data_IF_754829112096
#
_entry.id   IF_754829112096
#
_cell.length_a   1.000
_cell.length_b   1.000
_cell.length_c   1.000
_cell.angle_alpha   90.00
_cell.angle_beta   90.00
_cell.angle_gamma   90.00
#
_symmetry.space_group_name_H-M   'P 1'
#
loop_
_entity.id
_entity.type
_entity.pdbx_description
1 polymer ?
#
# COMPACT_ATOMS: atom_id res chain seq x y z
N UNK A 1 -23.39 34.17 43.12
CA UNK A 1 -23.61 32.07 43.46
C UNK A 1 -24.58 31.84 42.83
N UNK A 2 -24.35 30.96 41.32
CA UNK A 2 -23.74 30.65 40.64
C UNK A 2 -23.61 30.73 39.21
N UNK A 3 -22.76 31.44 38.68
CA UNK A 3 -22.59 31.43 37.19
C UNK A 3 -21.27 30.57 36.95
N UNK A 4 -21.30 29.76 35.45
CA UNK A 4 -20.31 28.85 35.29
C UNK A 4 -20.82 27.46 35.37
N UNK A 5 -21.32 27.15 34.37
CA UNK A 5 -21.18 25.37 33.84
C UNK A 5 -22.08 25.56 32.91
N UNK A 6 -21.99 26.00 31.92
CA UNK A 6 -22.49 25.71 30.40
C UNK A 6 -21.09 25.70 29.05
N UNK A 7 -20.33 26.25 29.47
CA UNK A 7 -18.89 25.81 28.47
C UNK A 7 -17.97 24.41 28.28
N UNK A 8 -18.19 23.40 29.18
CA UNK A 8 -16.99 22.47 28.97
C UNK A 8 -17.18 21.16 28.46
N UNK A 9 -18.92 20.62 28.66
CA UNK A 9 -18.98 19.71 28.09
C UNK A 9 -19.04 19.35 26.71
N UNK A 10 -18.97 21.08 25.57
CA UNK A 10 -19.18 20.69 24.03
C UNK A 10 -17.77 20.65 23.41
N UNK A 11 -16.70 20.62 24.51
CA UNK A 11 -15.55 20.70 23.15
C UNK A 11 -14.41 19.32 23.23
N UNK A 12 -15.14 18.75 24.23
CA UNK A 12 -13.72 16.94 24.11
C UNK A 12 -14.41 15.75 23.00
N UNK A 13 -15.20 16.21 21.78
CA UNK A 13 -15.82 14.86 21.47
C UNK A 13 -15.66 14.96 19.68
N UNK A 14 -14.86 15.92 19.35
CA UNK A 14 -14.76 16.12 18.29
C UNK A 14 -13.15 15.47 16.98
N UNK A 15 -11.91 15.91 18.75
CA UNK A 15 -10.61 15.51 18.64
C UNK A 15 -10.21 14.43 18.30
N UNK A 16 -10.97 13.06 18.05
CA UNK A 16 -11.01 11.77 17.63
C UNK A 16 -10.72 11.03 16.82
N UNK A 17 -11.28 11.96 15.39
CA UNK A 17 -11.64 11.25 14.51
C UNK A 17 -11.01 11.91 13.36
N UNK A 18 -9.50 12.75 13.29
CA UNK A 18 -8.86 13.57 12.06
C UNK A 18 -7.37 12.90 12.48
N UNK A 19 -7.32 11.54 12.95
CA UNK A 19 -5.79 11.42 13.04
C UNK A 19 -6.05 9.93 11.87
N UNK A 20 -6.71 9.55 11.46
CA UNK A 20 -6.55 8.56 10.59
C UNK A 20 -5.98 8.77 9.53
N UNK A 21 -6.01 10.03 8.52
CA UNK A 21 -5.72 10.27 7.45
C UNK A 21 -4.59 10.33 6.57
N UNK A 22 -3.12 9.89 8.09
CA UNK A 22 -1.61 10.43 7.79
C UNK A 22 -0.79 9.16 7.52
N UNK A 23 -1.71 7.70 7.09
CA UNK A 23 -0.99 6.45 6.91
C UNK A 23 -1.74 6.23 5.86
N UNK A 24 -0.66 6.55 4.57
CA UNK A 24 -0.73 6.51 3.30
C UNK A 24 0.09 4.82 3.11
N UNK A 25 -0.63 3.87 2.48
CA UNK A 25 -0.69 2.45 2.21
C UNK A 25 1.06 2.32 2.23
N UNK A 26 1.32 2.00 3.08
CA UNK A 26 3.05 1.49 3.54
C UNK A 26 3.09 0.27 2.78
N UNK A 27 2.15 -0.43 2.60
CA UNK A 27 1.87 -1.97 1.75
C UNK A 27 2.56 -2.09 1.07
N UNK A 28 2.16 -1.46 -0.18
CA UNK A 28 2.43 -1.61 -1.43
C UNK A 28 3.87 -0.81 -1.49
N UNK A 29 4.52 0.31 -0.78
CA UNK A 29 5.71 0.47 -0.99
C UNK A 29 6.42 -0.30 -0.32
N UNK A 30 6.23 -1.39 0.55
CA UNK A 30 7.07 -2.38 1.06
C UNK A 30 7.20 -3.96 0.36
N UNK A 31 5.83 -4.24 -0.87
CA UNK A 31 6.34 -4.99 -1.62
C UNK A 31 8.14 -4.79 -2.77
N UNK A 32 8.53 -3.59 -3.14
CA UNK A 32 9.49 -3.66 -3.80
C UNK A 32 11.09 -3.27 -2.76
N UNK A 33 10.95 -3.38 -1.76
CA UNK A 33 11.78 -3.86 -0.30
C UNK A 33 11.90 -5.16 -0.04
N UNK A 34 11.20 -6.23 -0.52
CA UNK A 34 11.65 -7.47 -0.08
C UNK A 34 12.31 -8.69 -1.12
N UNK A 35 12.72 -9.62 -0.12
CA UNK A 35 14.08 -10.33 -1.04
C UNK A 35 13.34 -11.27 -1.79
N UNK A 36 11.79 -11.26 -2.03
CA UNK A 36 10.99 -12.11 -2.91
C UNK A 36 10.37 -11.12 -3.92
N UNK A 37 10.39 -9.67 -3.49
CA UNK A 37 9.96 -8.76 -4.73
C UNK A 37 10.30 -8.95 -5.75
N UNK A 38 9.86 -7.92 -6.86
CA UNK A 38 10.27 -7.83 -8.19
C UNK A 38 11.51 -6.97 -8.18
N UNK A 39 11.89 -5.55 -7.31
CA UNK A 39 13.42 -5.38 -7.39
C UNK A 39 14.43 -6.32 -6.97
N UNK A 40 14.06 -7.00 -5.91
CA UNK A 40 15.40 -8.03 -6.07
C UNK A 40 15.05 -9.37 -6.64
N UNK A 41 14.26 -9.65 -7.41
CA UNK A 41 13.74 -10.73 -8.43
C UNK A 41 15.06 -10.64 -9.67
N UNK A 42 14.80 -9.62 -10.17
CA UNK A 42 15.53 -8.68 -11.31
C UNK A 42 16.83 -8.73 -11.22
N UNK A 43 17.86 -8.10 -9.88
CA UNK A 43 18.51 -8.65 -9.82
C UNK A 43 19.27 -9.64 -9.71
N UNK A 44 18.66 -10.63 -9.01
CA UNK A 44 19.44 -12.09 -9.11
C UNK A 44 19.37 -12.33 -10.72
N UNK A 45 18.65 -12.06 -11.07
CA UNK A 45 18.40 -12.39 -12.58
C UNK A 45 19.91 -12.01 -13.00
N UNK A 46 20.06 -10.40 -13.29
CA UNK A 46 20.56 -9.67 -13.45
C UNK A 46 22.18 -10.17 -13.02
N UNK A 47 22.45 -9.99 -11.58
CA UNK A 47 23.93 -10.98 -11.03
C UNK A 47 24.23 -12.27 -11.95
N UNK A 48 22.94 -13.38 -11.81
CA UNK A 48 23.29 -14.47 -12.52
C UNK A 48 23.74 -14.49 -14.06
N UNK A 49 23.33 -13.70 -14.96
CA UNK A 49 23.63 -13.07 -16.35
C UNK A 49 24.97 -12.33 -16.30
N UNK A 50 25.21 -11.57 -14.94
CA UNK A 50 25.88 -10.70 -15.30
C UNK A 50 25.90 -9.55 -16.02
N UNK A 51 24.74 -9.38 -16.73
CA UNK A 51 24.18 -7.97 -17.64
C UNK A 51 22.92 -7.15 -16.33
N UNK A 52 23.47 -5.83 -16.50
CA UNK A 52 22.76 -5.02 -15.05
C UNK A 52 21.50 -4.23 -16.06
N UNK A 53 21.00 -4.24 -17.26
CA UNK A 53 20.17 -3.56 -17.71
C UNK A 53 18.69 -4.41 -17.12
N UNK A 54 18.83 -5.12 -16.88
CA UNK A 54 17.43 -5.29 -15.90
C UNK A 54 17.19 -4.78 -14.98
N UNK A 55 18.13 -4.64 -14.29
CA UNK A 55 17.68 -3.97 -13.03
C UNK A 55 17.55 -2.01 -13.03
N UNK A 56 18.28 -1.33 -14.07
CA UNK A 56 17.94 0.42 -14.40
C UNK A 56 17.36 0.28 -14.42
N UNK A 57 15.38 -0.57 -14.76
CA UNK A 57 14.57 0.23 -14.84
C UNK A 57 13.56 0.42 -13.86
N UNK A 58 14.63 -0.02 -12.46
CA UNK A 58 14.12 0.38 -11.03
C UNK A 58 14.34 1.50 -10.51
N UNK A 59 15.37 2.42 -10.95
CA UNK A 59 15.80 3.85 -10.73
C UNK A 59 15.91 4.81 -11.46
N UNK A 60 15.78 5.98 -11.26
CA UNK A 60 15.87 7.36 -12.01
C UNK A 60 17.09 7.21 -12.92
N UNK A 61 17.08 7.69 -13.87
CA UNK A 61 18.12 7.89 -15.07
C UNK A 61 19.17 8.53 -14.08
N UNK A 62 19.56 9.16 -13.42
CA UNK A 62 20.68 10.20 -12.94
C UNK A 62 21.23 8.84 -11.56
N UNK A 63 20.66 7.87 -11.28
CA UNK A 63 21.34 6.95 -10.25
C UNK A 63 21.71 5.82 -11.19
N UNK A 64 21.53 5.64 -12.60
CA UNK A 64 21.82 4.57 -13.19
C UNK A 64 23.25 4.30 -13.04
N UNK A 65 24.55 5.25 -12.69
CA UNK A 65 25.91 5.22 -12.71
C UNK A 65 26.17 4.70 -11.38
N UNK A 66 25.50 4.72 -10.16
CA UNK A 66 25.56 4.14 -8.85
C UNK A 66 25.30 2.90 -8.99
N UNK A 67 23.93 2.32 -9.79
CA UNK A 67 24.18 0.96 -9.56
C UNK A 67 24.85 -0.03 -10.62
N UNK A 68 25.45 0.45 -11.89
CA UNK A 68 26.35 0.29 -12.71
C UNK A 68 27.98 -0.16 -11.77
N UNK A 69 27.89 1.21 -11.17
CA UNK A 69 29.50 0.67 -9.88
C UNK A 69 28.88 -0.40 -9.08
N UNK A 70 28.03 -0.41 -8.28
CA UNK A 70 27.73 -1.51 -7.34
C UNK A 70 27.41 -2.74 -7.77
N UNK A 71 27.08 -2.72 -9.14
CA UNK A 71 26.66 -4.20 -10.11
C UNK A 71 28.20 -4.68 -9.95
N UNK A 72 29.01 -4.06 -11.06
CA UNK A 72 30.64 -4.36 -11.10
C UNK A 72 31.52 -5.24 -10.16
N UNK A 73 31.30 -4.42 -8.77
CA UNK A 73 31.94 -4.33 -7.44
C UNK A 73 31.32 -5.68 -7.18
N UNK A 74 30.20 -5.69 -7.20
CA UNK A 74 29.34 -7.71 -6.73
C UNK A 74 29.74 -8.68 -7.45
N UNK A 75 30.29 -8.15 -8.84
CA UNK A 75 30.45 -9.48 -9.88
C UNK A 75 32.37 -9.64 -9.36
N UNK A 76 32.68 -8.88 -9.39
CA UNK A 76 34.00 -9.44 -8.78
C UNK A 76 34.16 -9.59 -7.39
N UNK A 77 33.16 -9.64 -6.16
CA UNK A 77 33.00 -10.26 -5.00
C UNK A 77 32.76 -11.45 -5.35
N UNK A 78 31.42 -11.88 -6.18
CA UNK A 78 30.53 -13.18 -5.76
C UNK A 78 31.78 -13.91 -6.58
N UNK A 79 32.49 -14.37 -6.67
CA UNK A 79 33.10 -15.11 -7.21
C UNK A 79 34.03 -15.55 -7.06
N UNK A 80 34.44 -15.39 -5.61
CA UNK A 80 35.67 -15.57 -4.55
C UNK A 80 35.33 -16.95 -3.79
N UNK A 81 34.21 -16.85 -2.73
CA UNK A 81 33.56 -17.99 -2.48
C UNK A 81 31.77 -17.49 -2.11
N UNK A 82 31.42 -18.95 -1.75
CA UNK A 82 30.02 -18.97 -1.63
C UNK A 82 29.61 -17.72 -0.15
N UNK A 83 30.04 -17.67 0.99
CA UNK A 83 30.06 -16.74 1.98
C UNK A 83 30.19 -14.97 0.81
N UNK A 84 31.23 -15.03 0.34
CA UNK A 84 31.29 -13.84 -0.65
C UNK A 84 30.15 -13.58 -1.59
N UNK A 85 29.74 -14.90 -2.34
CA UNK A 85 28.88 -14.23 -3.14
C UNK A 85 27.46 -13.82 -1.99
N UNK A 86 26.99 -14.71 -0.98
CA UNK A 86 25.87 -14.14 -0.01
C UNK A 86 26.39 -12.77 0.25
N UNK A 87 26.87 -12.03 0.51
CA UNK A 87 27.77 -10.63 1.49
C UNK A 87 27.56 -9.80 0.20
N UNK A 88 28.03 -10.14 -1.24
CA UNK A 88 28.08 -9.64 -2.04
C UNK A 88 26.92 -9.06 -2.98
N UNK A 89 25.87 -10.38 -2.92
CA UNK A 89 24.48 -9.97 -3.50
C UNK A 89 23.71 -9.75 -2.73
N UNK A 90 23.73 -9.64 -1.61
CA UNK A 90 22.91 -8.68 -0.40
C UNK A 90 23.24 -7.53 -0.21
N UNK A 91 24.63 -7.05 -0.68
CA UNK A 91 25.35 -5.64 -0.75
C UNK A 91 24.56 -5.07 -1.72
N UNK A 92 24.53 -5.58 -2.65
CA UNK A 92 23.34 -5.04 -4.19
C UNK A 92 21.95 -5.23 -3.91
N UNK A 93 21.51 -5.84 -3.54
CA UNK A 93 20.19 -5.89 -3.14
C UNK A 93 19.46 -4.59 -2.34
N UNK A 94 20.63 -4.43 -0.99
CA UNK A 94 20.13 -3.19 -0.05
C UNK A 94 20.45 -2.06 -0.79
N UNK A 95 21.56 -2.03 -1.62
CA UNK A 95 21.70 -0.81 -2.65
C UNK A 95 21.02 -0.34 -3.26
N UNK A 96 20.29 -1.10 -4.33
CA UNK A 96 19.42 -1.19 -5.45
C UNK A 96 17.97 -1.06 -4.99
N UNK A 97 17.62 -1.50 -3.99
CA UNK A 97 16.73 -1.01 -3.23
C UNK A 97 16.32 0.20 -2.54
N UNK A 98 17.66 1.18 -1.50
CA UNK A 98 17.88 1.82 -0.79
C UNK A 98 17.64 2.97 -2.40
N UNK A 99 18.23 2.68 -3.75
CA UNK A 99 17.86 3.68 -4.83
C UNK A 99 16.46 4.05 -5.04
N UNK A 100 16.08 3.08 -5.47
CA UNK A 100 14.71 3.01 -6.18
C UNK A 100 14.07 3.15 -5.14
N UNK A 101 13.65 3.07 -3.52
CA UNK A 101 12.87 3.73 -2.65
C UNK A 101 13.37 5.34 -2.86
N UNK A 102 14.38 5.59 -2.56
CA UNK A 102 14.79 7.05 -2.85
C UNK A 102 14.24 7.79 -3.77
N UNK A 103 14.02 7.25 -4.94
CA UNK A 103 13.67 7.59 -6.20
C UNK A 103 12.00 7.73 -6.20
N UNK A 104 11.32 7.07 -4.93
CA UNK A 104 9.85 7.04 -5.32
C UNK A 104 9.29 7.92 -3.84
N UNK A 105 10.41 8.82 -3.51
CA UNK A 105 10.48 9.50 -2.62
C UNK A 105 10.30 8.75 -0.83
N UNK A 106 10.73 7.87 -0.81
CA UNK A 106 10.23 6.94 0.41
C UNK A 106 11.30 6.07 0.93
N UNK A 107 11.82 6.17 2.58
CA UNK A 107 12.67 6.02 3.25
C UNK A 107 13.26 4.31 3.04
N UNK A 108 14.06 4.44 2.85
CA UNK A 108 15.02 3.23 3.57
C UNK A 108 14.76 2.55 4.32
N UNK A 109 14.08 1.37 4.83
CA UNK A 109 14.08 1.33 6.47
C UNK A 109 14.49 -0.21 6.31
N UNK A 110 15.58 -0.84 5.75
CA UNK A 110 16.71 -2.01 5.85
C UNK A 110 15.48 -2.96 4.75
N UNK A 111 16.19 -3.92 3.91
CA UNK A 111 15.59 -5.05 3.11
C UNK A 111 14.69 -5.78 3.71
N UNK A 112 14.04 -6.42 3.24
CA UNK A 112 12.84 -7.04 4.03
C UNK A 112 12.71 -8.65 3.53
N UNK A 113 12.29 -9.22 5.02
CA UNK A 113 12.34 -10.66 4.72
C UNK A 113 11.29 -11.46 3.78
N UNK A 114 11.33 -12.68 3.03
CA UNK A 114 10.56 -13.09 2.06
C UNK A 114 9.02 -13.55 3.12
N UNK A 115 7.64 -13.53 2.07
CA UNK A 115 7.14 -13.69 2.83
C UNK A 115 6.50 -12.45 3.25
N UNK A 116 6.75 -11.56 3.04
CA UNK A 116 5.82 -10.07 4.03
C UNK A 116 5.19 -9.62 2.75
N UNK A 117 5.08 -10.09 1.66
CA UNK A 117 4.23 -9.66 0.88
C UNK A 117 2.67 -10.17 1.42
N UNK A 118 1.86 -8.87 0.68
CA UNK A 118 0.68 -9.08 1.08
C UNK A 118 0.10 -10.17 -0.40
N UNK A 119 -1.00 -11.15 0.31
CA UNK A 119 -1.48 -12.18 -0.75
C UNK A 119 -1.94 -11.26 -1.82
N UNK A 120 -2.59 -10.26 -1.86
CA UNK A 120 -3.23 -9.40 -3.03
C UNK A 120 -2.68 -9.46 -3.66
N UNK A 121 -1.36 -8.56 -3.30
CA UNK A 121 -0.29 -7.99 -3.88
C UNK A 121 0.76 -9.48 -4.46
N UNK A 122 0.55 -10.02 -4.16
CA UNK A 122 1.71 -11.43 -5.00
C UNK A 122 0.48 -11.80 -5.92
N UNK A 123 -0.59 -12.07 -5.83
CA UNK A 123 -1.69 -12.22 -6.94
C UNK A 123 -1.49 -11.23 -7.88
N UNK A 124 -1.67 -9.88 -7.76
CA UNK A 124 -1.70 -8.94 -8.87
C UNK A 124 -0.29 -9.24 -9.81
N UNK A 125 0.55 -9.66 -9.19
CA UNK A 125 2.24 -9.70 -10.14
C UNK A 125 2.06 -10.92 -10.53
N UNK A 126 1.60 -12.26 -9.80
CA UNK A 126 1.35 -13.17 -10.50
C UNK A 126 -0.06 -12.73 -12.41
N UNK A 127 -0.56 -12.21 -11.57
CA UNK A 127 -1.54 -11.70 -12.80
C UNK A 127 -0.67 -10.77 -14.00
N UNK A 128 0.29 -10.27 -13.66
CA UNK A 128 1.12 -9.64 -14.86
C UNK A 128 2.06 -10.40 -14.90
N UNK A 129 2.60 -11.54 -14.94
CA UNK A 129 3.63 -12.19 -15.06
C UNK A 129 2.97 -13.75 -16.29
N UNK A 130 1.49 -13.58 -15.73
CA UNK A 130 0.58 -14.82 -16.60
C UNK A 130 0.01 -13.87 -17.91
N UNK A 131 0.33 -12.28 -17.88
CA UNK A 131 -0.56 -12.00 -18.75
C UNK A 131 -2.32 -11.69 -18.46
N UNK A 132 -2.78 -11.85 -17.71
CA UNK A 132 -4.11 -12.51 -17.39
C UNK A 132 -5.09 -12.09 -15.90
N UNK A 133 -4.91 -10.95 -16.05
CA UNK A 133 -5.78 -10.46 -15.00
C UNK A 133 -7.30 -10.80 -14.33
N UNK A 134 -7.93 -11.64 -15.07
CA UNK A 134 -8.93 -11.95 -14.96
C UNK A 134 -9.68 -12.66 -13.96
N UNK A 135 -9.08 -13.53 -13.21
CA UNK A 135 -9.14 -14.04 -12.35
C UNK A 135 -9.10 -13.53 -10.88
N UNK A 136 -8.16 -12.42 -10.97
CA UNK A 136 -8.12 -11.80 -9.59
C UNK A 136 -9.21 -10.65 -9.69
N UNK A 137 -9.47 -10.04 -10.93
CA UNK A 137 -10.54 -9.37 -10.77
C UNK A 137 -12.03 -9.45 -10.57
N UNK A 138 -12.39 -10.97 -10.74
CA UNK A 138 -13.33 -11.77 -10.76
C UNK A 138 -13.40 -11.82 -8.93
N UNK A 139 -12.56 -12.41 -8.16
CA UNK A 139 -12.18 -12.63 -7.18
C UNK A 139 -12.44 -11.40 -6.31
N UNK A 140 -12.25 -10.43 -6.30
CA UNK A 140 -12.21 -8.90 -6.06
C UNK A 140 -13.97 -9.04 -5.66
N UNK A 141 -13.78 -8.37 -6.97
CA UNK A 141 -15.35 -8.59 -7.51
C UNK A 141 -16.09 -9.45 -6.14
N UNK A 142 -16.29 -10.57 -5.93
CA UNK A 142 -17.22 -11.46 -5.37
C UNK A 142 -16.91 -11.12 -3.98
N UNK A 143 -15.62 -10.76 -3.53
CA UNK A 143 -15.29 -10.05 -2.01
C UNK A 143 -15.98 -9.25 -2.21
N UNK A 144 -15.39 -8.37 -2.86
CA UNK A 144 -17.01 -6.60 -2.92
C UNK A 144 -18.64 -6.99 -2.93
N UNK A 145 -19.49 -7.48 -3.67
CA UNK A 145 -20.32 -8.27 -3.97
C UNK A 145 -20.89 -8.61 -2.64
N UNK A 146 -19.98 -10.05 -2.03
CA UNK A 146 -20.32 -10.41 -0.82
C UNK A 146 -20.27 -9.35 0.63
N UNK A 147 -19.56 -8.30 0.50
CA UNK A 147 -19.81 -7.09 1.33
C UNK A 147 -20.44 -6.35 1.36
N UNK A 148 -21.10 -5.90 0.11
CA UNK A 148 -22.11 -5.54 -0.07
C UNK A 148 -23.56 -6.04 0.43
N UNK A 149 -23.78 -6.81 0.42
CA UNK A 149 -24.89 -7.88 0.49
C UNK A 149 -24.87 -8.55 1.63
N UNK A 150 -23.92 -8.18 2.32
CA UNK A 150 -24.03 -9.07 3.90
C UNK A 150 -24.41 -7.63 4.71
N UNK A 151 -23.84 -6.42 4.11
CA UNK A 151 -24.34 -5.32 4.95
C UNK A 151 -25.66 -4.60 4.64
N UNK A 152 -26.04 -5.00 3.21
CA UNK A 152 -27.37 -4.69 3.07
C UNK A 152 -28.40 -4.87 3.52
N UNK A 153 -27.91 -6.57 4.10
CA UNK A 153 -29.03 -7.78 4.81
C UNK A 153 -29.21 -7.29 6.08
N UNK A 154 -28.17 -7.03 6.70
CA UNK A 154 -28.07 -6.26 8.29
C UNK A 154 -29.06 -5.29 8.46
N UNK A 155 -28.54 -4.22 7.65
CA UNK A 155 -29.42 -2.98 7.66
C UNK A 155 -31.25 -3.00 7.17
N UNK A 156 -31.35 -3.72 6.41
CA UNK A 156 -32.84 -4.41 5.80
C UNK A 156 -33.32 -4.75 7.01
N UNK A 157 -32.98 -5.70 7.59
CA UNK A 157 -33.61 -6.50 8.42
C UNK A 157 -33.88 -5.74 9.91
N UNK A 158 -33.01 -4.91 10.15
CA UNK A 158 -32.88 -3.76 11.10
C UNK A 158 -33.85 -2.67 10.82
N UNK A 159 -34.03 -2.18 9.91
CA UNK A 159 -35.06 -1.34 9.50
C UNK A 159 -36.62 -1.95 9.52
N UNK A 160 -37.10 -2.71 9.45
CA UNK A 160 -38.40 -3.42 9.79
C UNK A 160 -39.10 -3.43 11.33
N UNK A 161 -37.80 -2.56 12.27
CA UNK A 161 -37.59 -2.79 13.26
C UNK A 161 -37.38 -1.29 14.12
N UNK A 162 -37.09 -0.35 13.08
CA UNK A 162 -36.74 0.60 13.33
C UNK A 162 -37.41 1.80 14.26
N UNK A 163 -39.00 1.87 13.97
CA UNK A 163 -39.88 2.01 14.84
C UNK A 163 -40.07 1.70 16.11
N UNK A 164 -40.10 0.09 16.54
CA UNK A 164 -40.43 -0.45 17.45
C UNK A 164 -40.31 0.03 18.87
N UNK A 165 -38.68 0.56 18.97
CA UNK A 165 -38.45 1.88 19.76
C UNK A 165 -37.32 2.44 19.67
N UNK A 166 -36.69 3.17 20.34
CA UNK A 166 -35.50 4.11 20.08
C UNK A 166 -34.31 3.40 19.72
N UNK A 167 -34.02 2.38 21.02
CA UNK A 167 -32.89 1.46 20.82
C UNK A 167 -32.73 0.70 19.51
N UNK A 168 -34.19 0.24 19.19
CA UNK A 168 -34.05 -0.31 17.59
C UNK A 168 -33.82 0.45 16.63
N UNK A 169 -34.07 1.80 16.88
CA UNK A 169 -34.15 2.71 15.57
C UNK A 169 -32.69 2.94 15.86
N UNK A 170 -31.93 2.94 16.91
CA UNK A 170 -30.15 3.66 16.90
C UNK A 170 -29.54 2.02 16.13
N UNK A 171 -29.98 1.02 16.83
CA UNK A 171 -29.62 0.02 15.84
C UNK A 171 -29.83 0.05 14.57
N UNK A 172 -30.63 0.06 13.92
CA UNK A 172 -30.97 0.47 12.40
C UNK A 172 -29.92 1.56 11.60
N UNK A 173 -29.86 2.67 12.58
CA UNK A 173 -29.02 3.72 12.07
C UNK A 173 -27.06 3.42 11.99
N UNK A 174 -26.61 2.55 12.86
CA UNK A 174 -25.66 2.01 12.83
C UNK A 174 -25.62 1.37 11.91
N UNK A 175 -26.31 0.17 11.32
CA UNK A 175 -26.57 -1.14 10.55
C UNK A 175 -26.24 -0.26 9.20
N UNK A 176 -27.07 1.29 9.29
CA UNK A 176 -27.45 1.95 7.93
C UNK A 176 -26.33 2.48 7.65
N UNK A 177 -25.62 3.27 8.67
CA UNK A 177 -24.44 4.33 8.29
C UNK A 177 -23.07 3.16 7.88
N UNK A 178 -23.21 2.35 8.50
CA UNK A 178 -22.10 1.07 7.96
C UNK A 178 -22.16 0.44 7.03
N UNK A 179 -23.21 0.19 6.40
CA UNK A 179 -24.08 -0.44 4.79
C UNK A 179 -23.57 0.83 3.83
N UNK A 180 -23.57 1.92 4.17
CA UNK A 180 -23.40 3.17 3.00
C UNK A 180 -21.74 3.57 3.14
N UNK A 181 -21.11 4.02 4.09
CA UNK A 181 -20.17 4.13 4.13
C UNK A 181 -18.97 2.91 3.34
N UNK A 182 -20.13 1.80 3.98
CA UNK A 182 -18.76 1.12 3.38
C UNK A 182 -18.70 0.89 1.58
N UNK A 183 -20.02 0.97 0.95
CA UNK A 183 -20.35 1.00 -0.32
C UNK A 183 -19.71 2.23 -0.92
N UNK A 184 -19.85 3.87 -0.28
CA UNK A 184 -18.76 4.89 -0.55
C UNK A 184 -17.82 4.63 -0.83
N UNK A 185 -17.25 3.83 0.37
CA UNK A 185 -15.39 3.80 0.54
C UNK A 185 -14.62 2.87 -0.82
N UNK A 186 -15.82 1.63 -1.56
CA UNK A 186 -15.75 1.08 -2.69
C UNK A 186 -16.08 1.70 -3.97
N UNK A 187 -16.87 2.84 -4.03
CA UNK A 187 -17.25 4.01 -4.77
C UNK A 187 -15.67 4.47 -5.88
N UNK A 188 -15.06 5.52 -3.85
CA UNK A 188 -14.06 6.03 -4.43
C UNK A 188 -12.82 5.62 -4.47
N UNK A 189 -12.85 4.36 -3.94
CA UNK A 189 -11.48 3.37 -4.63
C UNK A 189 -11.76 3.01 -5.81
N UNK A 190 -12.81 3.02 -6.07
CA UNK A 190 -13.01 2.81 -7.73
C UNK A 190 -12.59 3.97 -8.87
N UNK A 191 -13.34 4.77 -8.52
CA UNK A 191 -13.39 6.44 -9.31
C UNK A 191 -12.06 6.84 -9.30
N UNK A 192 -11.16 6.68 -8.15
CA UNK A 192 -9.74 7.32 -7.72
C UNK A 192 -9.64 8.34 -7.33
N UNK A 193 -8.78 8.34 -6.01
CA UNK A 193 -8.01 9.18 -5.83
C UNK A 193 -6.68 8.68 -6.28
N UNK A 194 -5.84 9.26 -6.90
CA UNK A 194 -4.52 8.74 -7.65
C UNK A 194 -3.64 8.44 -6.07
N UNK A 195 -3.12 7.33 -6.17
CA UNK A 195 -2.53 6.04 -5.65
C UNK A 195 -0.69 6.46 -6.35
N UNK A 196 -0.86 7.30 -6.97
CA UNK A 196 0.62 7.67 -6.90
C UNK A 196 1.21 9.52 -6.77
N UNK A 197 2.48 9.41 -5.56
CA UNK A 197 2.36 10.71 -5.28
C UNK A 197 3.06 11.20 -5.54
N UNK A 198 2.38 12.42 -6.70
CA UNK A 198 2.32 13.66 -7.30
C UNK A 198 2.22 14.53 -6.44
N UNK A 199 3.02 15.13 -5.48
CA UNK A 199 2.56 16.56 -4.50
C UNK A 199 2.15 17.13 -5.75
N UNK A 200 0.88 17.99 -5.89
CA UNK A 200 0.12 18.86 -6.85
C UNK A 200 1.18 20.19 -6.32
N UNK A 201 2.19 20.56 -6.86
CA UNK A 201 2.35 21.81 -6.94
C UNK A 201 1.55 22.85 -6.30
N UNK A 202 1.37 23.69 -4.93
CA UNK A 202 0.63 24.08 -4.42
C UNK A 202 -0.04 25.32 -5.30
N UNK A 203 -0.65 25.73 -6.50
CA UNK A 203 -0.85 26.92 -6.86
C UNK A 203 -1.20 28.45 -5.60
N UNK A 204 -0.29 28.54 -5.88
CA UNK A 204 -0.41 30.21 -5.06
C UNK A 204 -1.57 30.74 -5.17
N UNK A 205 -2.57 30.51 -4.97
CA UNK A 205 -3.91 32.12 -4.94
C UNK A 205 -3.85 32.90 -3.54
N UNK A 206 -3.20 34.18 -4.09
CA UNK A 206 -2.99 35.76 -3.59
C UNK A 206 -4.76 35.75 -3.64
N UNK A 207 -5.51 36.11 -2.62
CA UNK A 207 -6.03 37.28 -2.24
C UNK A 207 -6.28 37.79 -0.96
#
# INVERSE_FOLDING_TARGET
MNSLNNGIKGFLTVASFALALLIAPQIAQAHCDTLDGPVVSDARTALADGDVTPVLKWVKAEDEPEIRKAFEKTLSVRKLDAGARDLADTYFFETLVRVHRAGEGAPYTGLKAAGAVEPVIAKADLALEQGNGAELAKTIAAHVEKGILERFGHANETKKHANDSVDAGREHVEAYVTYVHYVEGIVKAVHGGAHHGEQAASIDHQH
#
